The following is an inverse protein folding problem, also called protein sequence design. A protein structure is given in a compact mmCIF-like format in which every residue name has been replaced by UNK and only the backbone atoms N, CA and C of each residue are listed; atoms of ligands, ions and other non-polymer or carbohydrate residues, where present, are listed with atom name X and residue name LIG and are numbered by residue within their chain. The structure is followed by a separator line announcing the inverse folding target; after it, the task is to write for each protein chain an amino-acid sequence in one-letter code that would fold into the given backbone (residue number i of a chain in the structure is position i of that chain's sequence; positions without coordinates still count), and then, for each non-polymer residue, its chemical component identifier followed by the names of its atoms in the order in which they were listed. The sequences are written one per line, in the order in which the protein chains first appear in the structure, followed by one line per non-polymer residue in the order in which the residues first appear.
data_IF_082683648720
#
_entry.id   IF_082683648720
#
_cell.length_a   1.000
_cell.length_b   1.000
_cell.length_c   1.000
_cell.angle_alpha   90.00
_cell.angle_beta   90.00
_cell.angle_gamma   90.00
#
_symmetry.space_group_name_H-M   'P 1'
#
loop_
_entity.id
_entity.type
_entity.pdbx_description
1 polymer ?
#
# COMPACT_ATOMS: atom_id res chain seq x y z
N UNK A 1 -10.33 -40.51 39.49
CA UNK A 1 -9.57 -41.27 37.70
C UNK A 1 -11.16 -41.45 37.11
N UNK A 2 -10.89 -41.00 35.58
CA UNK A 2 -12.10 -41.57 35.06
C UNK A 2 -12.40 -42.97 34.95
N UNK A 3 -13.15 -43.20 35.29
CA UNK A 3 -13.79 -44.70 35.49
C UNK A 3 -13.47 -44.99 34.13
N UNK A 4 -12.94 -46.31 33.30
CA UNK A 4 -12.15 -47.08 32.40
C UNK A 4 -13.37 -47.22 32.45
N UNK A 5 -14.77 -47.26 31.35
CA UNK A 5 -15.31 -48.18 30.70
C UNK A 5 -15.16 -49.39 30.03
N UNK A 6 -15.08 -50.46 30.65
CA UNK A 6 -14.65 -51.50 30.00
C UNK A 6 -15.55 -51.44 28.61
N UNK A 7 -15.05 -51.54 27.38
CA UNK A 7 -15.12 -51.50 26.00
C UNK A 7 -15.32 -53.23 25.97
N UNK A 8 -15.80 -53.73 24.89
CA UNK A 8 -15.70 -55.53 24.57
C UNK A 8 -14.44 -55.32 23.62
N UNK A 9 -13.77 -56.20 23.53
CA UNK A 9 -12.72 -56.78 22.85
C UNK A 9 -13.51 -57.15 21.62
N UNK A 10 -13.19 -56.40 20.67
CA UNK A 10 -14.02 -56.69 19.14
C UNK A 10 -13.32 -56.75 17.56
N UNK A 11 -13.50 -58.33 16.69
CA UNK A 11 -12.39 -58.26 15.91
C UNK A 11 -13.31 -56.94 14.94
N UNK A 12 -12.35 -56.59 13.34
CA UNK A 12 -12.93 -55.51 12.85
C UNK A 12 -13.79 -55.99 12.45
N UNK A 13 -14.67 -56.58 11.96
CA UNK A 13 -16.01 -57.32 11.15
C UNK A 13 -17.15 -56.48 12.43
N UNK A 14 -17.26 -57.50 13.72
CA UNK A 14 -18.06 -56.95 14.89
C UNK A 14 -17.80 -55.68 14.85
N UNK A 15 -16.15 -54.71 15.02
CA UNK A 15 -16.42 -53.26 14.67
C UNK A 15 -17.19 -52.68 13.71
N UNK A 16 -17.44 -52.82 12.49
CA UNK A 16 -17.98 -52.44 11.25
C UNK A 16 -19.27 -52.69 11.94
N UNK A 17 -19.83 -53.75 11.97
CA UNK A 17 -21.16 -53.89 12.58
C UNK A 17 -22.19 -53.40 13.77
N UNK A 18 -20.79 -53.00 14.59
CA UNK A 18 -21.47 -52.24 16.15
C UNK A 18 -21.92 -50.84 15.93
N UNK A 19 -21.02 -50.14 14.66
CA UNK A 19 -20.76 -48.56 14.32
C UNK A 19 -21.39 -48.47 12.99
N UNK A 20 -22.17 -49.67 12.18
CA UNK A 20 -23.05 -49.96 10.98
C UNK A 20 -21.79 -48.93 9.76
N UNK A 21 -20.71 -49.13 10.46
CA UNK A 21 -19.91 -48.75 8.87
C UNK A 21 -18.77 -50.43 8.33
N UNK A 22 -18.50 -49.93 6.87
CA UNK A 22 -17.99 -50.65 6.32
C UNK A 22 -16.58 -51.05 6.63
N UNK A 23 -16.24 -52.57 6.83
CA UNK A 23 -14.51 -52.59 7.54
C UNK A 23 -13.45 -51.99 7.03
N UNK A 24 -13.73 -51.23 5.26
CA UNK A 24 -12.53 -50.65 4.73
C UNK A 24 -12.54 -49.07 5.62
N UNK A 25 -13.79 -48.89 5.82
CA UNK A 25 -13.78 -47.09 7.05
C UNK A 25 -13.27 -47.54 8.13
N UNK A 26 -13.51 -48.94 8.76
CA UNK A 26 -12.57 -49.33 9.96
C UNK A 26 -10.83 -49.17 9.79
N UNK A 27 -10.41 -49.60 8.98
CA UNK A 27 -9.37 -50.23 8.53
C UNK A 27 -8.52 -48.10 8.03
N UNK A 28 -9.69 -47.54 7.56
CA UNK A 28 -9.36 -46.17 7.50
C UNK A 28 -8.93 -45.43 8.94
N UNK A 29 -9.72 -45.59 9.92
CA UNK A 29 -9.91 -44.90 10.91
C UNK A 29 -8.70 -45.47 11.66
N UNK A 30 -8.21 -46.56 11.50
CA UNK A 30 -6.57 -47.41 11.80
C UNK A 30 -5.36 -46.42 11.17
N UNK A 31 -5.37 -46.15 10.19
CA UNK A 31 -4.37 -45.46 8.99
C UNK A 31 -4.29 -43.89 9.75
N UNK A 32 -5.89 -43.27 9.90
CA UNK A 32 -5.74 -42.13 10.83
C UNK A 32 -5.33 -41.82 12.47
N UNK A 33 -5.24 -42.95 13.14
CA UNK A 33 -4.44 -43.10 14.31
C UNK A 33 -5.15 -43.48 15.74
N UNK A 34 -6.31 -45.06 14.96
CA UNK A 34 -7.15 -44.86 16.31
C UNK A 34 -6.53 -46.19 16.95
N UNK A 35 -7.05 -46.05 18.27
CA UNK A 35 -6.09 -47.26 19.24
C UNK A 35 -6.58 -48.62 18.52
N UNK A 36 -5.68 -49.19 18.30
CA UNK A 36 -6.04 -50.71 18.39
C UNK A 36 -5.06 -51.80 19.54
N UNK A 37 -5.90 -52.95 20.44
CA UNK A 37 -5.25 -53.75 21.38
C UNK A 37 -4.46 -54.86 20.64
N UNK A 38 -4.75 -55.10 19.57
CA UNK A 38 -3.73 -56.14 19.40
C UNK A 38 -3.66 -55.50 17.54
N UNK A 39 -2.46 -55.69 16.96
CA UNK A 39 -1.74 -55.46 15.59
C UNK A 39 -1.94 -56.83 14.72
N UNK A 40 -3.05 -56.87 13.55
CA UNK A 40 -3.37 -57.66 13.08
C UNK A 40 -2.10 -57.78 11.76
N UNK A 41 -2.01 -59.06 11.40
CA UNK A 41 -0.88 -59.38 10.46
C UNK A 41 -1.37 -60.55 9.81
N UNK A 42 -0.46 -61.32 9.17
CA UNK A 42 -0.38 -62.64 8.07
C UNK A 42 -1.20 -63.54 9.63
N UNK A 43 -2.26 -63.93 9.41
CA UNK A 43 -2.92 -65.26 9.86
C UNK A 43 -3.45 -64.62 11.64
N UNK A 44 -2.81 -63.87 11.59
CA UNK A 44 -3.65 -63.10 13.68
C UNK A 44 -5.22 -61.72 12.79
N UNK A 45 -5.96 -62.18 13.39
CA UNK A 45 -6.80 -61.12 13.23
C UNK A 45 -6.63 -60.17 13.95
N UNK A 46 -7.02 -58.49 13.87
CA UNK A 46 -7.19 -57.55 14.66
C UNK A 46 -8.25 -57.32 15.64
N UNK A 47 -7.90 -56.80 16.78
CA UNK A 47 -8.52 -56.64 18.04
C UNK A 47 -8.58 -55.07 18.13
N UNK A 48 -10.02 -54.72 18.90
CA UNK A 48 -9.88 -53.42 19.24
C UNK A 48 -10.78 -53.62 19.94
N UNK A 49 -11.04 -52.47 20.99
CA UNK A 49 -11.93 -51.75 22.47
C UNK A 49 -12.63 -50.77 21.81
N UNK A 50 -14.20 -50.92 22.19
CA UNK A 50 -15.38 -50.74 21.55
C UNK A 50 -15.45 -48.66 21.77
N UNK A 51 -15.03 -48.99 23.47
CA UNK A 51 -14.85 -47.68 24.13
C UNK A 51 -13.71 -46.97 23.57
N UNK A 52 -12.71 -47.19 23.33
CA UNK A 52 -11.55 -46.52 22.62
C UNK A 52 -11.75 -46.01 21.71
N UNK A 53 -12.50 -46.85 20.19
CA UNK A 53 -12.99 -46.37 19.57
C UNK A 53 -14.29 -45.03 19.32
N UNK A 54 -14.79 -45.42 19.94
CA UNK A 54 -16.03 -44.39 19.98
C UNK A 54 -15.30 -42.99 20.98
N UNK A 55 -14.14 -42.67 21.83
CA UNK A 55 -13.79 -41.69 22.54
C UNK A 55 -13.01 -40.74 21.05
N UNK A 56 -11.95 -41.92 20.38
CA UNK A 56 -11.32 -41.43 18.82
C UNK A 56 -11.76 -41.19 18.55
N UNK A 57 -13.01 -41.55 17.62
CA UNK A 57 -13.74 -41.21 16.89
C UNK A 57 -14.62 -39.69 17.63
N UNK A 58 -15.31 -39.39 18.60
CA UNK A 58 -15.62 -38.25 19.25
C UNK A 58 -14.57 -37.03 19.36
N UNK A 59 -13.58 -37.64 19.21
CA UNK A 59 -12.43 -36.58 19.46
C UNK A 59 -11.93 -35.78 18.08
N UNK A 60 -12.24 -37.23 16.96
CA UNK A 60 -11.77 -36.77 15.48
C UNK A 60 -12.73 -36.09 14.94
N UNK A 61 -13.80 -36.27 15.22
CA UNK A 61 -14.82 -35.28 14.59
C UNK A 61 -15.21 -33.80 15.51
N UNK A 62 -14.42 -33.59 16.78
CA UNK A 62 -15.11 -32.34 17.23
C UNK A 62 -13.36 -31.71 16.72
N UNK A 63 -12.47 -31.94 16.08
CA UNK A 63 -11.12 -31.63 15.27
C UNK A 63 -11.48 -31.28 14.13
N UNK A 64 -12.00 -32.23 13.58
CA UNK A 64 -12.57 -31.85 12.40
C UNK A 64 -13.19 -30.53 11.97
N UNK A 65 -14.40 -30.68 12.94
CA UNK A 65 -14.92 -29.11 13.40
C UNK A 65 -14.58 -28.10 13.46
N UNK A 66 -13.78 -28.06 14.40
CA UNK A 66 -12.81 -26.61 14.61
C UNK A 66 -12.02 -26.24 13.44
N UNK A 67 -10.87 -26.77 13.02
CA UNK A 67 -10.26 -26.62 11.77
C UNK A 67 -11.17 -26.40 10.35
N UNK A 68 -12.41 -26.44 10.48
CA UNK A 68 -13.37 -26.01 9.11
C UNK A 68 -13.98 -24.89 9.54
N UNK A 69 -13.94 -24.63 10.94
CA UNK A 69 -14.15 -22.87 11.11
C UNK A 69 -13.33 -22.33 11.26
N UNK A 70 -11.80 -22.70 11.44
CA UNK A 70 -10.49 -21.73 11.39
C UNK A 70 -10.60 -21.38 10.58
N UNK A 71 -10.59 -22.43 9.31
CA UNK A 71 -10.07 -22.33 7.92
C UNK A 71 -11.42 -21.33 7.00
N UNK A 72 -12.73 -21.49 7.51
CA UNK A 72 -13.60 -20.50 6.77
C UNK A 72 -13.33 -18.90 8.02
N UNK A 73 -13.01 -18.64 9.23
CA UNK A 73 -12.76 -17.50 9.22
C UNK A 73 -11.86 -17.16 8.95
N UNK A 74 -10.84 -17.31 8.71
CA UNK A 74 -8.88 -16.68 8.32
C UNK A 74 -9.58 -16.80 6.80
N UNK A 75 -10.09 -17.67 6.21
CA UNK A 75 -10.44 -17.10 4.84
C UNK A 75 -11.58 -15.96 4.21
N UNK A 76 -12.28 -15.73 5.39
CA UNK A 76 -13.36 -14.35 5.39
C UNK A 76 -12.18 -13.11 5.94
N UNK A 77 -11.60 -13.35 6.86
CA UNK A 77 -10.86 -11.84 7.41
C UNK A 77 -9.64 -11.80 6.19
N UNK A 78 -9.18 -13.05 5.38
CA UNK A 78 -8.23 -12.05 4.63
C UNK A 78 -9.10 -11.62 3.25
N UNK A 79 -10.27 -12.23 2.82
CA UNK A 79 -10.88 -11.75 1.48
C UNK A 79 -11.48 -9.63 2.22
N UNK A 80 -11.55 -9.99 3.61
CA UNK A 80 -12.30 -8.60 3.69
C UNK A 80 -10.80 -7.62 3.57
N UNK A 81 -9.69 -8.45 4.01
CA UNK A 81 -8.51 -7.58 4.02
C UNK A 81 -8.19 -7.06 2.50
N UNK A 82 -8.25 -8.11 1.76
CA UNK A 82 -8.23 -7.75 0.14
C UNK A 82 -9.14 -6.53 -0.10
N UNK A 83 -10.24 -6.67 0.15
CA UNK A 83 -11.30 -5.80 -0.54
C UNK A 83 -10.91 -4.57 -0.14
N UNK A 84 -10.75 -4.21 1.11
CA UNK A 84 -9.73 -2.75 2.07
C UNK A 84 -9.21 -2.92 0.97
N UNK A 85 -7.80 -3.02 1.14
CA UNK A 85 -6.66 -2.38 0.35
C UNK A 85 -6.87 -2.36 -1.74
N UNK A 86 -7.89 -3.12 -2.13
CA UNK A 86 -8.08 -3.01 -3.09
C UNK A 86 -8.99 -1.35 -2.74
N UNK A 87 -9.52 -1.14 -2.23
CA UNK A 87 -10.73 0.49 -1.73
C UNK A 87 -9.61 1.59 -1.92
N UNK A 88 -8.25 1.10 -1.21
CA UNK A 88 -7.88 2.38 -0.37
C UNK A 88 -6.68 2.24 -1.84
N UNK A 89 -6.87 1.76 -2.84
CA UNK A 89 -6.04 1.44 -4.02
C UNK A 89 -6.49 2.44 -5.03
N UNK A 90 -8.14 2.15 -5.40
CA UNK A 90 -8.73 2.72 -6.03
C UNK A 90 -9.18 3.84 -5.83
N UNK A 91 -9.05 4.54 -4.38
CA UNK A 91 -9.32 5.86 -3.93
C UNK A 91 -8.52 6.65 -4.33
N UNK A 92 -7.06 6.42 -4.15
CA UNK A 92 -5.68 6.54 -3.96
C UNK A 92 -5.67 6.98 -5.58
N UNK A 93 -5.96 5.61 -6.66
CA UNK A 93 -5.70 5.95 -7.95
C UNK A 93 -6.68 7.67 -8.87
N UNK A 94 -8.18 7.90 -7.79
CA UNK A 94 -8.85 8.22 -7.86
C UNK A 94 -8.46 10.03 -7.56
N UNK A 95 -7.89 9.98 -6.83
CA UNK A 95 -7.72 11.03 -6.47
C UNK A 95 -6.39 11.65 -6.97
N UNK A 96 -5.31 10.95 -7.23
CA UNK A 96 -4.53 10.95 -8.50
C UNK A 96 -4.68 10.86 -9.67
N UNK A 97 -5.93 10.95 -10.27
CA UNK A 97 -6.33 11.16 -11.03
C UNK A 97 -7.04 12.05 -11.48
N UNK A 98 -7.65 12.86 -10.68
CA UNK A 98 -8.12 14.38 -10.04
C UNK A 98 -6.81 15.31 -9.97
N UNK A 99 -6.10 15.16 -9.16
CA UNK A 99 -4.44 16.16 -9.23
C UNK A 99 -4.40 15.82 -10.83
N UNK A 100 -4.28 15.07 -11.51
CA UNK A 100 -3.69 14.87 -13.23
C UNK A 100 -4.72 16.15 -13.83
N UNK A 101 -6.51 15.40 -13.56
CA UNK A 101 -7.17 16.66 -14.14
C UNK A 101 -7.05 17.98 -14.18
N UNK A 102 -7.24 17.91 -12.70
CA UNK A 102 -6.76 19.41 -12.47
C UNK A 102 -5.43 20.20 -12.72
N UNK A 103 -4.35 19.44 -13.43
CA UNK A 103 -3.39 20.10 -14.21
C UNK A 103 -3.10 20.44 -15.19
N UNK A 104 -4.21 19.16 -16.01
CA UNK A 104 -4.27 19.28 -17.31
C UNK A 104 -5.58 20.55 -17.83
N UNK A 105 -6.50 20.80 -16.60
CA UNK A 105 -7.79 21.69 -16.61
C UNK A 105 -6.74 23.76 -16.75
N UNK A 106 -5.13 23.70 -16.08
CA UNK A 106 -4.07 24.59 -16.22
C UNK A 106 -5.00 25.23 -14.84
N UNK A 107 -5.63 24.64 -13.81
CA UNK A 107 -5.34 25.16 -12.42
C UNK A 107 -4.31 24.60 -11.27
N UNK A 108 -3.48 23.99 -11.34
CA UNK A 108 -2.53 23.50 -10.98
C UNK A 108 -1.21 23.58 -11.45
N UNK A 109 -0.21 23.77 -10.95
CA UNK A 109 0.89 23.67 -11.34
C UNK A 109 2.22 22.72 -10.85
N UNK A 110 2.87 22.17 -10.68
CA UNK A 110 3.72 21.36 -10.44
C UNK A 110 4.56 22.05 -9.50
N UNK A 111 5.04 21.49 -7.77
CA UNK A 111 5.85 22.60 -6.60
C UNK A 111 7.10 22.97 -7.30
N UNK A 112 7.44 21.71 -8.01
CA UNK A 112 9.11 21.96 -8.55
C UNK A 112 8.92 22.75 -9.61
N UNK A 113 8.31 22.89 -10.44
CA UNK A 113 8.11 23.85 -11.82
C UNK A 113 8.02 25.04 -11.24
N UNK A 114 7.22 25.15 -10.07
CA UNK A 114 6.96 26.66 -9.44
C UNK A 114 8.39 26.85 -8.80
N UNK A 115 9.17 26.26 -8.04
CA UNK A 115 10.47 26.57 -7.65
C UNK A 115 11.55 27.12 -8.58
N UNK A 116 11.69 26.67 -9.56
CA UNK A 116 12.54 26.58 -10.84
C UNK A 116 12.16 28.02 -11.43
N UNK A 117 10.47 28.71 -11.61
CA UNK A 117 10.09 29.52 -12.01
C UNK A 117 10.42 30.84 -10.98
N UNK A 118 9.92 30.67 -9.70
CA UNK A 118 10.34 31.79 -8.35
C UNK A 118 11.93 31.67 -8.84
N UNK A 119 13.10 30.92 -8.61
CA UNK A 119 14.40 30.97 -9.06
C UNK A 119 14.68 31.65 -9.63
N UNK A 120 14.04 31.71 -11.01
CA UNK A 120 14.67 32.44 -12.44
C UNK A 120 14.05 33.40 -11.68
N UNK A 121 13.05 34.25 -11.86
CA UNK A 121 12.54 36.02 -11.29
C UNK A 121 13.40 36.47 -10.52
N UNK A 122 13.67 35.68 -9.25
CA UNK A 122 14.46 36.45 -8.05
C UNK A 122 16.01 36.58 -8.72
N UNK A 123 16.28 35.62 -9.70
CA UNK A 123 17.44 35.93 -10.34
C UNK A 123 17.74 36.93 -10.93
N UNK A 124 17.01 37.06 -12.25
CA UNK A 124 16.72 37.57 -12.71
C UNK A 124 16.38 39.23 -12.31
N UNK A 125 15.76 39.59 -10.74
CA UNK A 125 15.85 40.43 -10.56
C UNK A 125 17.17 41.35 -9.95
N UNK A 126 17.65 40.03 -9.00
CA UNK A 126 18.94 40.08 -8.57
C UNK A 126 19.64 40.64 -9.57
N UNK A 127 20.20 40.08 -10.83
CA UNK A 127 21.34 40.61 -11.64
C UNK A 127 20.82 42.15 -12.23
N UNK A 128 19.48 42.43 -12.49
CA UNK A 128 19.02 44.00 -12.72
C UNK A 128 19.59 45.00 -11.88
N UNK A 129 18.94 44.77 -10.33
CA UNK A 129 19.37 45.47 -9.39
C UNK A 129 21.15 45.95 -8.89
N UNK A 130 21.50 44.61 -8.97
CA UNK A 130 23.19 44.85 -9.12
C UNK A 130 24.06 45.06 -10.00
N UNK A 131 22.95 44.94 -11.05
CA UNK A 131 23.79 45.97 -12.63
C UNK A 131 23.70 47.40 -12.20
N UNK A 132 22.95 47.80 -11.38
CA UNK A 132 22.89 49.20 -11.47
C UNK A 132 23.47 50.19 -11.20
N UNK A 133 24.11 49.88 -10.50
CA UNK A 133 25.78 50.34 -10.14
C UNK A 133 26.42 51.07 -11.26
N UNK A 134 26.85 49.53 -12.11
CA UNK A 134 27.60 50.08 -12.97
C UNK A 134 27.25 51.04 -14.32
N UNK A 135 25.66 50.76 -14.30
CA UNK A 135 25.25 51.47 -15.34
C UNK A 135 25.43 53.31 -15.24
N UNK A 136 24.92 53.77 -13.91
CA UNK A 136 24.82 54.75 -13.29
C UNK A 136 26.17 55.38 -13.06
N UNK A 137 27.61 54.36 -12.71
CA UNK A 137 28.67 55.25 -12.78
C UNK A 137 28.98 55.98 -13.97
N UNK A 138 29.13 55.31 -15.16
CA UNK A 138 29.05 56.22 -16.19
C UNK A 138 28.49 57.46 -16.44
N UNK A 139 27.76 57.73 -15.99
CA UNK A 139 26.96 58.87 -16.30
C UNK A 139 26.95 59.56 -15.47
N UNK A 140 27.26 59.33 -13.91
CA UNK A 140 27.64 59.76 -12.60
C UNK A 140 28.36 60.82 -12.74
N UNK A 141 29.87 60.26 -13.64
CA UNK A 141 31.39 61.08 -13.42
C UNK A 141 31.13 62.35 -14.15
N UNK A 142 30.94 63.50 -13.22
CA UNK A 142 31.72 64.96 -12.95
C UNK A 142 30.16 65.37 -12.89
N UNK A 143 28.79 64.68 -12.40
CA UNK A 143 27.62 65.29 -11.93
C UNK A 143 27.54 65.81 -10.52
N UNK A 144 27.50 67.23 -10.19
CA UNK A 144 27.48 68.22 -9.06
C UNK A 144 26.36 68.13 -8.80
N UNK A 145 25.17 68.42 -9.16
CA UNK A 145 24.05 68.31 -8.51
C UNK A 145 23.10 67.43 -8.39
N UNK A 146 22.50 67.70 -7.35
CA UNK A 146 21.74 66.61 -6.37
C UNK A 146 20.54 66.42 -6.79
N UNK A 147 20.23 66.86 -7.74
CA UNK A 147 18.65 67.01 -8.27
C UNK A 147 18.71 66.29 -9.75
N UNK A 148 20.16 66.40 -10.52
CA UNK A 148 20.46 65.44 -11.40
C UNK A 148 20.23 64.08 -10.99
N UNK A 149 21.12 64.31 -9.63
CA UNK A 149 22.21 62.80 -9.84
C UNK A 149 20.54 62.17 -9.36
N UNK A 150 19.58 62.20 -8.32
CA UNK A 150 18.54 61.91 -8.16
C UNK A 150 17.54 61.23 -9.36
N UNK A 151 17.76 62.61 -10.13
CA UNK A 151 16.93 61.94 -11.27
C UNK A 151 17.43 60.62 -12.22
N UNK A 152 18.49 60.55 -12.40
CA UNK A 152 19.34 59.87 -12.88
C UNK A 152 19.05 58.08 -12.44
N UNK A 153 19.49 58.33 -10.96
CA UNK A 153 19.56 56.84 -10.30
C UNK A 153 18.21 56.64 -10.58
N UNK A 154 16.73 57.56 -9.92
CA UNK A 154 15.28 56.95 -10.01
C UNK A 154 15.01 56.83 -11.19
N UNK A 155 15.76 57.02 -12.70
CA UNK A 155 15.01 57.04 -13.56
C UNK A 155 15.91 55.36 -14.02
N UNK A 156 17.35 55.15 -13.77
CA UNK A 156 18.02 53.50 -13.96
C UNK A 156 17.39 52.54 -13.27
N UNK A 157 16.59 52.94 -11.83
CA UNK A 157 16.12 52.10 -10.89
C UNK A 157 14.27 51.33 -11.35
N UNK A 158 13.56 52.57 -11.98
CA UNK A 158 12.50 52.31 -12.63
C UNK A 158 12.77 51.44 -13.85
N UNK A 159 14.20 51.63 -14.35
CA UNK A 159 13.77 51.03 -15.67
C UNK A 159 14.62 49.55 -15.67
N UNK A 160 15.49 49.39 -14.22
CA UNK A 160 15.55 47.98 -13.80
C UNK A 160 14.38 47.17 -13.19
N UNK A 161 13.70 47.83 -12.55
CA UNK A 161 12.65 47.09 -11.89
C UNK A 161 11.38 47.04 -13.17
N UNK A 162 10.90 47.63 -14.39
CA UNK A 162 9.84 47.21 -15.24
C UNK A 162 10.72 46.25 -16.40
N UNK A 163 12.16 45.91 -16.34
CA UNK A 163 12.93 45.17 -16.97
C UNK A 163 12.62 43.76 -16.38
N UNK A 164 12.49 43.50 -14.94
CA UNK A 164 12.25 42.49 -13.97
C UNK A 164 10.70 42.12 -14.34
N UNK A 165 9.51 43.45 -14.07
CA UNK A 165 8.45 42.40 -14.17
C UNK A 165 8.04 42.27 -15.48
N UNK A 166 8.96 43.19 -16.39
CA UNK A 166 8.50 42.29 -17.97
C UNK A 166 8.49 40.47 -17.98
N UNK A 167 10.33 40.38 -17.55
CA UNK A 167 11.10 39.19 -17.48
C UNK A 167 10.23 38.18 -16.49
N UNK A 168 9.27 38.72 -15.68
CA UNK A 168 8.72 37.67 -15.03
C UNK A 168 7.55 37.39 -15.40
N UNK A 169 6.75 38.30 -16.09
CA UNK A 169 5.35 37.77 -17.05
C UNK A 169 5.83 37.19 -17.48
N UNK A 170 7.32 37.06 -18.75
CA UNK A 170 7.59 36.15 -20.01
C UNK A 170 7.54 34.62 -18.89
N UNK A 171 8.30 34.81 -17.69
CA UNK A 171 8.62 33.52 -17.17
C UNK A 171 6.90 32.86 -16.63
N UNK A 172 6.43 33.15 -15.92
CA UNK A 172 4.66 33.04 -16.03
C UNK A 172 4.28 32.46 -17.07
N UNK A 173 3.90 33.16 -17.83
CA UNK A 173 3.34 32.64 -19.33
C UNK A 173 4.15 31.67 -19.87
N UNK A 174 5.32 31.39 -19.70
CA UNK A 174 6.17 29.92 -19.99
C UNK A 174 5.22 28.38 -19.19
N UNK A 175 5.38 29.25 -17.83
CA UNK A 175 4.94 28.21 -16.77
C UNK A 175 2.90 28.08 -17.47
N UNK A 176 2.78 28.78 -17.58
CA UNK A 176 1.12 28.46 -17.66
C UNK A 176 0.56 28.00 -19.23
N UNK A 177 1.83 28.37 -20.17
CA UNK A 177 1.17 27.69 -21.66
C UNK A 177 1.87 26.30 -21.63
N UNK A 178 2.48 25.59 -20.57
CA UNK A 178 2.79 24.39 -20.74
C UNK A 178 4.08 24.14 -21.68
N UNK A 179 5.40 24.35 -22.09
CA UNK A 179 6.45 24.37 -22.43
C UNK A 179 6.43 22.45 -21.75
N UNK A 180 5.70 21.78 -22.49
CA UNK A 180 5.70 20.25 -22.23
C UNK A 180 6.86 19.72 -23.00
N UNK A 181 8.30 19.92 -22.15
CA UNK A 181 9.52 19.81 -22.46
C UNK A 181 9.17 18.28 -21.76
N UNK A 182 8.75 17.21 -22.91
CA UNK A 182 8.71 16.06 -22.63
C UNK A 182 9.65 15.61 -23.59
N UNK A 183 10.69 14.89 -22.59
CA UNK A 183 12.03 14.68 -22.71
C UNK A 183 12.26 13.35 -21.51
#
# INVERSE_FOLDING_TARGET
MPTIIKGNIVTRQQAADTFGFDVITIDNWVRRGCPYVKKGGRGKAWSFNTADLFKWRLQEEAQRKANKYDDLQNGEELDLKIKIARLRLTDAQAENEEIKARLASSKAIDAEQLEHALAEVLGMMRNKLLGIPERVETTLVGETDKDVFKKILTAELKDAMYAACDGIDETLDKLTTGEQNND
#
